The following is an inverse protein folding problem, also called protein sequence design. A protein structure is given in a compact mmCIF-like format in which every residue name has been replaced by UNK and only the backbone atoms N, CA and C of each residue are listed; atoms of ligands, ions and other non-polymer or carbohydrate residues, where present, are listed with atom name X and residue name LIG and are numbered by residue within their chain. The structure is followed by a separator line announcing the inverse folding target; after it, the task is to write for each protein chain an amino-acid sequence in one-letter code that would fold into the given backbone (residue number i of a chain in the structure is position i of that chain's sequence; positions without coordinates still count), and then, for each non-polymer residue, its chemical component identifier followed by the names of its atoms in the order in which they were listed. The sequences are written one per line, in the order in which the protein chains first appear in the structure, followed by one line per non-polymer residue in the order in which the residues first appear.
data_IF_079989894640
#
_entry.id   IF_079989894640
#
_cell.length_a   1.000
_cell.length_b   1.000
_cell.length_c   1.000
_cell.angle_alpha   90.00
_cell.angle_beta   90.00
_cell.angle_gamma   90.00
#
_symmetry.space_group_name_H-M   'P 1'
#
loop_
_entity.id
_entity.type
_entity.pdbx_description
1 polymer ?
#
# COMPACT_ATOMS: atom_id res chain seq x y z
N UNK A 1 6.90 5.16 10.98
CA UNK A 1 7.14 6.59 11.31
C UNK A 1 8.62 7.20 10.84
N UNK A 2 9.33 5.99 11.47
CA UNK A 2 10.83 6.69 11.42
C UNK A 2 11.30 6.47 9.59
N UNK A 3 10.37 5.64 8.67
CA UNK A 3 10.66 5.74 6.98
C UNK A 3 10.29 6.83 6.73
N UNK A 4 8.88 7.43 7.19
CA UNK A 4 8.25 8.51 6.66
C UNK A 4 9.32 10.08 7.22
N UNK A 5 9.80 10.00 8.25
CA UNK A 5 10.81 11.33 8.86
C UNK A 5 11.83 11.32 7.51
N UNK A 6 12.18 10.32 7.37
CA UNK A 6 13.83 9.55 6.42
C UNK A 6 13.38 10.13 4.84
N UNK A 7 11.91 10.07 4.72
CA UNK A 7 11.40 10.34 3.16
C UNK A 7 11.26 12.18 3.20
N UNK A 8 11.41 12.52 4.20
CA UNK A 8 11.13 14.00 4.42
C UNK A 8 9.10 14.53 4.13
N UNK A 9 8.59 13.54 5.12
CA UNK A 9 7.43 13.99 5.54
C UNK A 9 7.31 15.53 6.19
N UNK A 10 6.78 16.10 5.33
CA UNK A 10 6.09 17.31 5.46
C UNK A 10 4.95 18.06 6.32
N UNK A 11 3.80 16.99 6.01
CA UNK A 11 2.44 16.87 7.12
C UNK A 11 1.70 15.87 7.31
N UNK A 12 1.18 15.28 8.40
CA UNK A 12 0.68 14.47 8.46
C UNK A 12 -0.91 14.94 9.36
N UNK A 13 -1.80 15.08 9.00
CA UNK A 13 -3.33 14.56 9.77
C UNK A 13 -3.42 13.25 10.51
N UNK A 14 -3.88 13.38 11.41
CA UNK A 14 -4.74 11.85 11.76
C UNK A 14 -5.75 11.98 13.13
N UNK A 15 -6.98 11.01 12.97
CA UNK A 15 -8.19 11.16 14.04
C UNK A 15 -7.31 9.35 14.54
N UNK A 16 -7.38 9.82 16.10
CA UNK A 16 -7.09 8.50 16.81
C UNK A 16 -7.43 7.28 16.71
N UNK A 17 -6.67 6.36 16.46
CA UNK A 17 -7.47 4.47 16.32
C UNK A 17 -6.13 3.59 16.48
N UNK A 18 -6.52 3.23 17.38
CA UNK A 18 -5.82 1.44 17.60
C UNK A 18 -5.95 0.49 16.13
N UNK A 19 -4.31 0.32 15.82
CA UNK A 19 -3.32 0.44 16.46
C UNK A 19 -2.49 1.87 15.51
N UNK A 20 -3.43 2.95 15.25
CA UNK A 20 -2.29 3.84 14.13
C UNK A 20 -2.17 4.81 14.87
N UNK A 21 -2.19 4.90 16.04
CA UNK A 21 -2.25 6.32 16.83
C UNK A 21 -0.31 6.27 17.55
N UNK A 22 0.12 5.06 17.57
CA UNK A 22 1.43 4.76 17.94
C UNK A 22 2.19 5.46 16.99
N UNK A 23 2.06 5.22 15.68
CA UNK A 23 2.73 6.21 15.01
C UNK A 23 2.55 7.53 14.67
N UNK A 24 1.85 7.94 15.17
CA UNK A 24 1.31 9.70 15.06
C UNK A 24 1.69 10.27 16.62
N UNK A 25 1.41 9.50 17.41
CA UNK A 25 2.45 10.03 18.70
C UNK A 25 4.13 9.92 18.97
N UNK A 26 4.49 9.21 18.01
CA UNK A 26 5.88 8.78 17.37
C UNK A 26 6.10 10.33 17.05
N UNK A 27 5.60 10.56 15.50
CA UNK A 27 5.93 11.74 15.06
C UNK A 27 5.80 13.04 15.43
N UNK A 28 4.78 13.16 16.68
CA UNK A 28 4.46 14.06 17.55
C UNK A 28 5.41 14.35 18.18
N UNK A 29 6.07 13.33 18.61
CA UNK A 29 7.54 13.45 19.72
C UNK A 29 8.95 14.33 18.76
N UNK A 30 8.45 13.67 17.51
CA UNK A 30 9.70 14.48 16.95
C UNK A 30 9.24 15.59 15.18
N UNK A 31 8.20 16.77 15.92
CA UNK A 31 8.34 17.44 14.98
C UNK A 31 9.25 18.45 14.79
N UNK A 32 10.16 18.04 15.65
CA UNK A 32 11.68 19.02 15.49
C UNK A 32 12.86 18.05 15.76
N UNK A 33 13.75 18.27 14.83
CA UNK A 33 14.76 17.57 14.06
C UNK A 33 15.68 18.19 13.65
N UNK A 34 16.48 18.08 14.61
CA UNK A 34 17.99 18.73 14.47
C UNK A 34 18.70 18.17 12.81
N UNK A 35 18.98 19.39 11.95
CA UNK A 35 19.15 18.88 10.97
C UNK A 35 20.95 19.35 10.95
N UNK A 36 21.99 18.71 9.48
CA UNK A 36 23.65 18.40 10.07
C UNK A 36 23.87 20.08 9.52
N UNK A 37 22.65 21.38 9.31
CA UNK A 37 23.46 22.66 9.60
C UNK A 37 22.85 23.32 10.70
N UNK A 38 22.55 22.74 11.82
CA UNK A 38 22.08 23.55 12.99
C UNK A 38 21.05 23.76 13.50
N UNK A 39 20.11 23.95 12.03
CA UNK A 39 18.33 24.36 12.37
C UNK A 39 18.00 23.20 12.53
N UNK A 40 16.21 23.45 13.30
CA UNK A 40 15.35 22.50 13.15
C UNK A 40 14.38 22.64 12.03
N UNK A 41 14.12 21.15 12.05
CA UNK A 41 12.80 21.25 10.98
C UNK A 41 12.40 19.58 10.99
N UNK A 42 11.03 19.63 10.87
CA UNK A 42 10.17 18.27 11.07
C UNK A 42 9.11 18.67 10.46
N UNK A 43 8.29 18.00 10.30
CA UNK A 43 7.02 17.22 10.06
C UNK A 43 5.72 18.34 11.02
N UNK A 44 4.69 18.91 10.06
CA UNK A 44 3.40 18.89 11.04
C UNK A 44 2.58 18.27 11.51
N UNK A 45 2.34 17.84 12.69
CA UNK A 45 1.06 17.18 13.09
C UNK A 45 0.03 17.75 13.40
N UNK A 46 -1.34 16.93 13.03
CA UNK A 46 -2.16 17.78 13.47
C UNK A 46 -4.04 16.41 13.76
N UNK A 47 -3.72 16.31 15.01
CA UNK A 47 -5.15 15.52 15.40
C UNK A 47 -6.26 16.25 14.78
N UNK A 48 -6.96 15.44 13.84
CA UNK A 48 -8.20 16.11 13.29
C UNK A 48 -9.49 15.45 13.72
N UNK A 49 -10.80 16.24 13.56
CA UNK A 49 -11.61 15.67 14.49
C UNK A 49 -11.94 14.50 13.95
N UNK A 50 -12.21 14.38 12.75
CA UNK A 50 -12.32 12.82 12.68
C UNK A 50 -11.52 12.71 11.15
N UNK A 51 -11.60 11.42 10.95
CA UNK A 51 -10.69 10.64 9.68
C UNK A 51 -11.25 11.70 7.96
N UNK A 52 -12.34 12.26 7.97
CA UNK A 52 -12.69 12.36 7.09
C UNK A 52 -12.38 14.32 6.65
N UNK A 53 -11.78 14.96 7.92
CA UNK A 53 -11.18 16.24 8.18
C UNK A 53 -9.70 15.53 7.88
N UNK A 54 -9.05 13.89 8.63
CA UNK A 54 -7.52 14.24 8.42
C UNK A 54 -7.64 13.93 6.89
N UNK A 55 -8.41 13.27 6.16
CA UNK A 55 -7.87 13.33 4.66
C UNK A 55 -8.02 14.25 3.75
N UNK A 56 -8.83 15.24 3.97
CA UNK A 56 -9.23 16.40 3.52
C UNK A 56 -7.55 17.64 3.50
N UNK A 57 -7.54 17.13 5.24
CA UNK A 57 -6.20 18.38 5.73
C UNK A 57 -5.05 17.54 4.43
N UNK A 58 -4.53 16.29 4.83
CA UNK A 58 -3.34 15.53 3.73
C UNK A 58 -3.47 16.52 2.56
N UNK A 59 -4.68 15.92 2.13
CA UNK A 59 -4.83 16.12 0.75
C UNK A 59 -5.07 18.01 0.27
N UNK A 60 -5.15 18.70 1.16
CA UNK A 60 -4.77 20.25 1.10
C UNK A 60 -2.93 20.46 1.04
N UNK A 61 -2.50 20.05 2.43
CA UNK A 61 -1.18 19.98 2.42
C UNK A 61 -0.45 19.37 1.16
N UNK A 62 -0.98 18.40 0.53
CA UNK A 62 0.10 17.86 -0.44
C UNK A 62 -0.06 18.84 -2.08
N UNK A 63 -1.51 19.56 -1.80
CA UNK A 63 -1.05 20.64 -2.69
C UNK A 63 -0.20 21.67 -2.77
N UNK A 64 0.71 22.26 -1.22
CA UNK A 64 1.31 22.89 -1.09
C UNK A 64 2.73 22.61 -1.67
N UNK A 65 2.80 20.89 -1.78
CA UNK A 65 3.97 20.59 -2.48
C UNK A 65 4.40 19.83 -0.91
N UNK A 66 3.99 20.04 0.53
CA UNK A 66 4.42 18.98 1.55
C UNK A 66 4.13 17.48 1.19
N UNK A 67 5.44 16.96 1.29
CA UNK A 67 4.80 15.56 1.55
C UNK A 67 3.98 15.12 2.59
N UNK A 68 3.02 14.56 2.24
CA UNK A 68 1.75 14.52 3.18
C UNK A 68 1.03 13.15 3.10
N UNK A 69 0.45 13.13 4.55
CA UNK A 69 -0.03 11.78 4.89
C UNK A 69 -0.86 11.64 5.94
N UNK A 70 -2.38 10.36 6.14
CA UNK A 70 -2.60 10.07 6.97
C UNK A 70 -2.27 8.58 7.82
N UNK A 71 -2.73 8.19 8.57
CA UNK A 71 -2.65 7.33 9.51
C UNK A 71 -4.11 6.70 10.07
N UNK A 72 -4.32 5.84 9.49
CA UNK A 72 -6.00 5.05 10.27
C UNK A 72 -6.13 3.52 10.14
N UNK A 73 -7.08 3.00 10.58
CA UNK A 73 -7.48 1.68 10.55
C UNK A 73 -8.67 1.39 9.55
N UNK A 74 -9.67 0.09 9.50
CA UNK A 74 -10.30 0.05 8.34
C UNK A 74 -11.50 0.71 8.90
N UNK A 75 -11.90 0.81 10.29
CA UNK A 75 -13.14 1.69 10.38
C UNK A 75 -12.96 3.29 9.71
N UNK A 76 -11.32 4.06 9.91
CA UNK A 76 -11.44 5.39 9.15
C UNK A 76 -11.18 5.46 7.98
N UNK A 77 -10.96 4.33 7.52
CA UNK A 77 -10.34 3.86 6.40
C UNK A 77 -12.17 4.45 5.50
N UNK A 78 -12.79 3.50 5.99
CA UNK A 78 -14.13 3.62 5.24
C UNK A 78 -14.80 5.01 5.08
N UNK A 79 -14.50 5.89 6.27
CA UNK A 79 -14.86 7.35 6.26
C UNK A 79 -13.65 8.24 4.86
N UNK A 80 -12.71 7.26 4.99
CA UNK A 80 -11.83 8.42 3.99
C UNK A 80 -11.80 8.37 2.23
N UNK A 81 -13.01 7.47 2.27
CA UNK A 81 -13.07 6.64 1.05
C UNK A 81 -13.47 7.63 -0.14
N UNK A 82 -14.37 8.32 0.43
CA UNK A 82 -14.70 9.67 -0.63
C UNK A 82 -13.83 10.91 -1.15
N UNK A 83 -12.51 11.20 -0.04
CA UNK A 83 -11.26 11.94 0.05
C UNK A 83 -10.47 11.70 -0.87
N UNK A 84 -10.15 9.94 -0.84
CA UNK A 84 -9.85 9.13 -1.89
C UNK A 84 -9.77 9.06 -2.91
N UNK A 85 -10.72 9.47 -3.36
CA UNK A 85 -11.93 9.55 -4.83
C UNK A 85 -10.95 11.18 -4.91
N UNK A 86 -11.83 12.15 -4.20
CA UNK A 86 -11.77 13.37 -4.61
C UNK A 86 -9.90 13.60 -5.09
N UNK A 87 -8.92 12.86 -4.00
CA UNK A 87 -7.72 12.91 -3.99
C UNK A 87 -6.97 11.91 -5.56
N UNK A 88 -7.71 11.24 -6.26
CA UNK A 88 -7.70 10.17 -7.19
C UNK A 88 -7.92 11.40 -8.20
N UNK A 89 -8.96 11.88 -8.25
CA UNK A 89 -9.70 12.68 -9.44
C UNK A 89 -8.62 14.08 -9.56
N UNK A 90 -8.33 14.40 -9.27
CA UNK A 90 -7.07 15.80 -8.39
C UNK A 90 -6.11 15.60 -8.74
N UNK A 91 -6.01 14.34 -8.80
CA UNK A 91 -4.52 13.35 -9.29
C UNK A 91 -3.24 14.17 -7.80
N UNK A 92 -3.95 14.08 -6.48
CA UNK A 92 -2.98 14.96 -5.73
C UNK A 92 -2.00 13.53 -4.69
N UNK A 93 -1.30 13.73 -4.69
CA UNK A 93 -0.19 12.72 -4.28
C UNK A 93 0.26 12.24 -2.87
N UNK A 94 -1.15 11.87 -2.01
CA UNK A 94 -0.82 11.66 -0.83
C UNK A 94 -0.84 10.10 -0.11
N UNK A 95 -0.39 9.87 0.89
CA UNK A 95 0.28 8.21 1.69
C UNK A 95 -0.94 8.08 2.54
N UNK A 96 -1.78 6.98 2.83
CA UNK A 96 -2.18 6.56 3.70
C UNK A 96 -1.47 5.52 4.40
N UNK A 97 -1.48 5.65 5.08
CA UNK A 97 -0.72 4.00 5.84
C UNK A 97 -2.43 3.47 7.08
N UNK A 98 -2.43 2.13 6.24
CA UNK A 98 -3.53 1.61 7.02
C UNK A 98 -3.48 0.53 7.74
N UNK A 99 -3.38 0.87 9.15
CA UNK A 99 -3.42 -0.53 10.11
C UNK A 99 -4.24 -1.47 10.14
N UNK A 100 -4.41 -2.69 9.77
CA UNK A 100 -4.78 -3.64 9.63
C UNK A 100 -5.28 -4.27 10.86
N UNK A 101 -6.72 -4.32 11.59
CA UNK A 101 -7.06 -5.57 13.07
C UNK A 101 -8.42 -6.04 12.84
N UNK A 102 -8.85 -7.28 13.22
CA UNK A 102 -9.77 -7.74 13.68
C UNK A 102 -10.99 -6.82 13.41
N UNK A 103 -11.76 -6.77 12.06
CA UNK A 103 -13.26 -6.21 11.71
C UNK A 103 -14.19 -7.36 11.94
N UNK A 104 -15.76 -7.16 11.86
CA UNK A 104 -16.10 -5.93 10.88
C UNK A 104 -16.34 -4.32 12.46
N UNK A 105 -16.15 -3.72 11.66
CA UNK A 105 -17.35 -1.91 12.85
C UNK A 105 -15.13 -2.16 13.87
N UNK A 106 -16.08 -1.58 14.92
CA UNK A 106 -14.89 -1.54 16.05
C UNK A 106 -14.26 -2.89 16.40
N UNK A 107 -14.84 -4.16 16.11
CA UNK A 107 -14.03 -5.44 16.13
C UNK A 107 -13.44 -5.84 17.44
N UNK A 108 -12.16 -6.38 16.86
CA UNK A 108 -10.76 -6.43 17.61
C UNK A 108 -9.80 -5.28 17.56
N UNK A 109 -9.56 -4.74 18.67
CA UNK A 109 -8.21 -3.08 18.01
C UNK A 109 -6.95 -3.89 18.05
N UNK A 110 -6.92 -4.46 19.38
CA UNK A 110 -5.46 -5.49 19.00
C UNK A 110 -5.14 -6.40 19.47
N UNK A 111 -6.16 -6.77 17.84
CA UNK A 111 -5.59 -8.29 17.27
C UNK A 111 -5.78 -8.19 15.81
N UNK A 112 -4.90 -9.17 15.34
CA UNK A 112 -4.80 -8.78 14.03
C UNK A 112 -5.20 -9.70 13.14
N UNK A 113 -5.92 -9.24 11.76
CA UNK A 113 -6.09 -9.41 10.55
C UNK A 113 -5.52 -8.93 9.86
N UNK A 114 -6.15 -9.47 8.22
CA UNK A 114 -5.74 -8.86 6.86
C UNK A 114 -7.30 -8.76 5.95
N UNK A 115 -7.96 -8.33 6.94
CA UNK A 115 -9.69 -8.54 5.92
C UNK A 115 -9.92 -7.06 4.89
N UNK A 116 -8.97 -5.90 5.13
CA UNK A 116 -8.94 -4.99 4.54
C UNK A 116 -8.96 -5.24 3.07
N UNK A 117 -8.21 -6.01 2.63
CA UNK A 117 -7.31 -5.86 1.76
C UNK A 117 -8.47 -5.87 -0.11
N UNK A 118 -9.36 -6.35 -0.29
CA UNK A 118 -10.59 -5.89 -1.31
C UNK A 118 -10.74 -4.36 -0.65
N UNK A 119 -11.14 -3.85 0.41
CA UNK A 119 -11.99 -2.68 0.68
C UNK A 119 -11.21 -1.72 0.00
N UNK A 120 -9.42 -1.85 0.60
CA UNK A 120 -8.79 -0.76 -0.17
C UNK A 120 -8.21 -0.64 -1.45
N UNK A 121 -8.49 -1.85 -2.22
CA UNK A 121 -8.60 -1.54 -3.87
C UNK A 121 -9.96 -1.04 -4.04
N UNK A 122 -11.09 -1.45 -3.76
CA UNK A 122 -12.07 -1.35 -4.95
C UNK A 122 -13.14 -0.76 -3.95
N UNK A 123 -12.63 -0.11 -2.84
CA UNK A 123 -13.82 0.77 -1.69
C UNK A 123 -14.06 2.53 -2.42
N UNK A 124 -14.38 2.99 -2.27
CA UNK A 124 -15.17 4.03 -2.65
C UNK A 124 -15.71 4.15 -3.90
N UNK A 125 -16.51 4.85 -4.67
CA UNK A 125 -17.76 5.26 -5.61
C UNK A 125 -16.67 5.85 -6.59
N UNK A 126 -16.98 5.43 -8.49
CA UNK A 126 -16.63 5.67 -9.61
C UNK A 126 -15.24 4.93 -9.45
N UNK A 127 -14.63 4.93 -10.62
CA UNK A 127 -13.04 4.56 -10.75
C UNK A 127 -12.26 5.89 -10.78
N UNK A 128 -11.07 5.04 -10.04
CA UNK A 128 -9.58 5.85 -9.58
C UNK A 128 -8.46 5.82 -9.45
N UNK A 129 -7.28 5.79 -10.08
CA UNK A 129 -6.17 4.97 -9.62
C UNK A 129 -5.88 5.02 -7.95
N UNK A 130 -5.47 4.26 -7.67
CA UNK A 130 -4.47 4.37 -6.64
C UNK A 130 -3.26 3.14 -6.48
N UNK A 131 -2.37 3.12 -5.59
CA UNK A 131 -1.55 2.33 -5.07
C UNK A 131 -1.34 1.74 -4.11
N UNK A 132 -1.55 -0.01 -3.89
CA UNK A 132 -1.86 -0.50 -2.74
C UNK A 132 -0.55 -1.42 -2.79
N UNK A 133 0.46 -1.49 -1.08
CA UNK A 133 1.58 -1.79 -1.20
C UNK A 133 1.68 -2.52 0.38
N UNK A 134 1.99 -3.47 0.62
CA UNK A 134 2.59 -4.42 2.16
C UNK A 134 3.74 -4.47 2.06
N UNK A 135 3.86 -3.96 3.45
CA UNK A 135 4.95 -4.54 4.17
C UNK A 135 5.26 -5.60 4.86
N UNK A 136 6.22 -6.50 4.56
CA UNK A 136 6.70 -7.97 4.85
C UNK A 136 7.46 -8.12 6.60
N UNK A 137 7.99 -7.02 6.92
CA UNK A 137 8.88 -7.34 8.22
C UNK A 137 9.03 -5.88 8.74
N UNK A 138 9.82 -5.92 9.65
CA UNK A 138 10.15 -4.48 10.69
C UNK A 138 11.24 -3.55 9.45
N UNK A 139 12.21 -4.11 9.10
CA UNK A 139 13.17 -3.58 8.16
C UNK A 139 12.28 -2.45 7.05
N UNK A 140 11.42 -3.65 5.94
CA UNK A 140 10.30 -3.10 4.98
C UNK A 140 10.01 -1.88 5.31
N UNK A 141 8.80 -1.76 6.10
CA UNK A 141 7.80 -1.28 6.75
C UNK A 141 8.90 0.42 6.83
N UNK A 142 10.59 0.54 7.14
CA UNK A 142 10.71 1.58 7.17
C UNK A 142 11.12 2.12 5.60
N UNK A 143 11.44 1.63 4.49
CA UNK A 143 11.88 1.54 3.17
C UNK A 143 10.81 1.25 2.28
N UNK A 144 9.68 0.57 2.73
CA UNK A 144 8.48 0.86 2.14
C UNK A 144 7.60 2.17 2.20
N UNK A 145 7.74 2.89 3.71
CA UNK A 145 7.26 4.22 4.03
C UNK A 145 7.81 5.12 3.09
N UNK A 146 9.17 4.90 3.17
CA UNK A 146 9.86 5.99 1.82
C UNK A 146 9.27 5.87 0.73
N UNK A 147 9.22 4.70 0.45
CA UNK A 147 8.58 4.40 -1.20
C UNK A 147 7.31 4.89 -1.39
N UNK A 148 6.40 4.96 -0.40
CA UNK A 148 4.92 5.25 -0.42
C UNK A 148 5.21 6.34 -0.94
N UNK A 149 5.70 7.46 -0.47
CA UNK A 149 5.84 8.91 -1.18
C UNK A 149 6.10 9.22 -2.39
N UNK A 150 7.50 8.57 -2.94
CA UNK A 150 8.04 8.30 -4.08
C UNK A 150 6.80 8.17 -4.75
N UNK A 151 6.39 7.01 -4.79
CA UNK A 151 5.61 6.46 -5.56
C UNK A 151 3.96 7.50 -5.56
N UNK A 152 3.72 8.11 -4.80
CA UNK A 152 2.47 9.24 -4.52
C UNK A 152 2.96 10.25 -5.80
N UNK A 153 4.07 10.53 -5.02
CA UNK A 153 4.38 11.96 -5.91
C UNK A 153 4.78 11.75 -7.39
N UNK A 154 5.71 10.42 -8.01
CA UNK A 154 6.20 10.19 -9.41
C UNK A 154 5.24 10.04 -10.18
N UNK A 155 3.77 9.29 -9.72
CA UNK A 155 2.50 9.00 -10.38
C UNK A 155 1.69 9.89 -10.24
N UNK A 156 1.72 10.70 -9.09
CA UNK A 156 0.29 11.43 -8.66
C UNK A 156 -0.90 11.04 -8.22
N UNK A 157 -0.74 9.91 -7.31
CA UNK A 157 -1.84 8.80 -6.79
C UNK A 157 -1.47 8.73 -5.07
N UNK A 158 -2.84 8.47 -4.72
CA UNK A 158 -2.54 8.23 -3.62
C UNK A 158 -2.40 6.71 -3.76
N UNK A 159 -1.54 6.83 -2.44
CA UNK A 159 -0.90 5.05 -2.37
C UNK A 159 -1.82 5.12 -0.76
N UNK A 160 -1.58 3.75 -0.96
CA UNK A 160 -2.45 3.01 0.37
C UNK A 160 -1.21 2.17 0.80
N UNK A 161 -0.52 2.48 2.16
CA UNK A 161 0.55 1.49 2.69
C UNK A 161 -0.65 0.74 3.82
N UNK A 162 -0.58 -0.96 3.68
CA UNK A 162 -1.25 -1.61 4.27
C UNK A 162 -0.06 -2.41 5.46
N UNK A 163 -0.13 -2.46 6.46
CA UNK A 163 0.50 -3.20 7.58
C UNK A 163 -1.10 -3.46 8.82
N UNK A 164 -0.46 -5.00 8.88
CA UNK A 164 -1.56 -5.60 9.92
C UNK A 164 -1.15 -5.37 11.38
N UNK A 165 -1.64 -5.61 12.51
CA UNK A 165 -1.18 -5.66 13.64
C UNK A 165 -0.72 -6.50 14.36
N UNK A 166 -0.42 -8.02 13.47
CA UNK A 166 0.71 -8.91 14.36
C UNK A 166 1.98 -8.13 13.81
N UNK A 167 2.63 -7.38 13.00
CA UNK A 167 3.43 -6.63 12.36
C UNK A 167 3.34 -5.41 12.84
N UNK A 168 2.81 -4.84 13.48
CA UNK A 168 2.92 -3.42 14.19
C UNK A 168 3.30 -3.71 16.00
N UNK A 169 2.88 -5.01 16.13
CA UNK A 169 3.41 -5.34 17.65
C UNK A 169 4.57 -6.42 17.69
N UNK A 170 5.27 -6.41 16.46
CA UNK A 170 6.42 -7.44 16.27
C UNK A 170 7.56 -6.49 16.66
N UNK A 171 8.75 -7.07 17.78
CA UNK A 171 9.68 -6.63 17.75
C UNK A 171 10.95 -7.06 17.81
N UNK A 172 11.18 -6.78 16.62
CA UNK A 172 12.50 -7.27 15.85
C UNK A 172 14.53 -6.20 16.02
N UNK A 173 15.13 -7.03 16.26
CA UNK A 173 16.78 -6.21 15.93
C UNK A 173 16.75 -6.25 14.26
N UNK A 174 16.84 -5.16 13.84
CA UNK A 174 17.72 -5.32 12.37
C UNK A 174 18.96 -4.31 11.87
N UNK A 175 18.97 -4.60 11.34
CA UNK A 175 20.51 -3.94 11.05
C UNK A 175 20.10 -2.15 10.91
N UNK A 176 21.12 -1.66 11.22
CA UNK A 176 20.52 -0.16 11.10
C UNK A 176 20.43 0.41 9.47
N UNK A 177 19.51 0.93 9.41
CA UNK A 177 19.10 1.21 8.12
C UNK A 177 19.85 1.84 6.87
N UNK A 178 20.29 1.87 6.12
CA UNK A 178 20.76 2.13 4.94
C UNK A 178 20.30 3.50 4.45
N UNK A 179 20.98 4.89 4.40
CA UNK A 179 19.97 5.97 4.28
C UNK A 179 20.24 6.02 2.58
N UNK A 180 21.81 5.65 1.96
CA UNK A 180 22.01 5.54 1.19
C UNK A 180 20.74 4.81 0.08
N UNK A 181 20.00 3.99 0.34
CA UNK A 181 18.95 3.41 -0.57
C UNK A 181 17.77 4.23 -0.72
N UNK A 182 17.24 5.12 0.05
CA UNK A 182 16.46 6.43 0.22
C UNK A 182 17.08 7.09 -1.32
N UNK A 183 15.70 7.46 -1.98
CA UNK A 183 15.57 8.48 -2.91
C UNK A 183 14.59 9.29 -2.99
N UNK A 184 14.68 10.32 -2.90
CA UNK A 184 13.69 11.18 -2.56
C UNK A 184 13.64 11.75 -4.27
N UNK A 185 12.23 10.93 -4.31
CA UNK A 185 11.36 11.42 -5.81
C UNK A 185 10.39 12.45 -5.68
N UNK A 186 10.45 13.51 -6.04
CA UNK A 186 9.20 14.47 -6.62
C UNK A 186 8.60 14.63 -7.69
N UNK A 187 8.43 13.03 -8.38
CA UNK A 187 7.60 13.31 -9.85
C UNK A 187 8.33 14.52 -10.79
N UNK A 188 7.32 14.80 -11.76
CA UNK A 188 7.27 15.93 -12.39
C UNK A 188 6.78 17.09 -12.39
N UNK A 189 8.08 17.87 -11.63
CA UNK A 189 7.66 19.70 -11.47
C UNK A 189 7.46 20.24 -12.71
N UNK A 190 6.49 21.69 -11.80
CA UNK A 190 5.81 22.57 -13.03
C UNK A 190 7.13 23.22 -12.61
N UNK A 191 7.64 23.26 -14.26
CA UNK A 191 8.25 25.02 -14.50
C UNK A 191 7.43 26.01 -15.29
N UNK A 192 7.55 27.24 -14.31
CA UNK A 192 6.86 28.47 -15.07
C UNK A 192 8.12 29.28 -16.07
N UNK A 193 7.13 28.83 -17.29
CA UNK A 193 7.29 29.84 -18.66
C UNK A 193 7.52 30.85 -18.29
N UNK A 194 8.61 32.01 -18.61
CA UNK A 194 9.19 33.45 -17.77
C UNK A 194 7.85 34.45 -18.27
N UNK A 195 7.29 34.04 -19.08
CA UNK A 195 5.88 35.01 -19.52
C UNK A 195 4.46 34.24 -19.28
N UNK A 196 4.67 33.27 -18.74
CA UNK A 196 2.66 32.61 -18.69
C UNK A 196 1.79 33.59 -17.76
N UNK A 197 1.21 34.48 -18.98
CA UNK A 197 0.22 35.22 -18.36
C UNK A 197 -1.56 34.15 -18.60
N UNK A 198 -0.89 32.62 -18.33
CA UNK A 198 -2.31 32.11 -18.43
C UNK A 198 -2.39 30.75 -17.40
N UNK A 199 -3.78 30.48 -16.72
CA UNK A 199 -3.50 29.11 -16.04
C UNK A 199 -3.06 27.89 -16.76
N UNK A 200 -1.95 27.18 -15.25
CA UNK A 200 -1.06 25.59 -15.65
C UNK A 200 -1.96 24.69 -16.18
N UNK A 201 -1.56 24.33 -17.28
CA UNK A 201 -2.48 23.10 -17.62
C UNK A 201 -2.65 21.88 -16.46
N UNK A 202 -2.83 21.81 -15.25
CA UNK A 202 -2.23 21.16 -14.44
C UNK A 202 -2.18 19.44 -14.86
N UNK A 203 -3.49 19.06 -15.49
CA UNK A 203 -4.30 17.91 -15.94
C UNK A 203 -3.89 17.97 -17.44
N UNK A 204 -2.68 18.57 -18.10
CA UNK A 204 -2.15 17.99 -19.64
C UNK A 204 -2.39 16.38 -19.96
N UNK A 205 -2.36 16.49 -21.11
CA UNK A 205 -2.49 14.98 -21.80
C UNK A 205 -0.94 14.80 -21.92
N UNK A 206 -0.66 13.95 -21.46
CA UNK A 206 1.07 13.37 -21.71
C UNK A 206 1.08 11.91 -22.48
N UNK A 207 2.21 11.53 -22.81
CA UNK A 207 2.21 10.03 -23.17
C UNK A 207 2.33 8.81 -22.10
N UNK A 208 2.62 9.40 -20.79
CA UNK A 208 2.74 8.89 -19.75
C UNK A 208 1.35 8.71 -18.74
N UNK A 209 0.72 9.97 -19.48
CA UNK A 209 -0.20 10.35 -18.08
C UNK A 209 -0.25 11.32 -16.98
N UNK A 210 1.23 11.52 -16.76
CA UNK A 210 1.30 12.40 -15.91
C UNK A 210 2.21 13.85 -15.94
N UNK A 211 1.27 14.55 -15.96
CA UNK A 211 1.17 16.11 -16.33
C UNK A 211 2.23 16.69 -15.18
N UNK A 212 3.24 17.77 -15.53
CA UNK A 212 3.72 18.69 -14.68
C UNK A 212 3.07 19.57 -13.44
N UNK A 213 3.34 18.88 -12.44
CA UNK A 213 2.89 19.55 -10.77
C UNK A 213 2.81 20.78 -10.92
N UNK A 214 1.74 21.98 -10.89
CA UNK A 214 2.26 23.38 -10.45
C UNK A 214 2.05 23.16 -8.86
N UNK A 215 2.60 23.51 -7.91
CA UNK A 215 2.52 23.95 -6.42
C UNK A 215 1.48 25.15 -5.93
N UNK A 216 0.65 25.38 -5.12
CA UNK A 216 -0.53 26.12 -4.48
C UNK A 216 0.94 27.05 -4.41
N UNK A 217 0.53 28.55 -4.50
CA UNK A 217 1.34 29.69 -4.36
C UNK A 217 2.65 29.77 -5.82
N UNK A 218 2.55 28.69 -6.27
CA UNK A 218 4.26 29.42 -7.64
C UNK A 218 3.31 30.02 -8.56
N UNK A 219 4.24 30.83 -9.19
CA UNK A 219 4.31 31.74 -9.90
C UNK A 219 4.13 31.25 -11.54
N UNK A 220 2.93 31.49 -12.16
CA UNK A 220 2.43 31.04 -12.98
C UNK A 220 1.99 29.54 -12.72
N UNK A 221 1.85 29.11 -11.84
CA UNK A 221 0.96 27.85 -11.22
C UNK A 221 0.05 27.82 -10.92
N UNK A 222 -0.93 29.15 -11.63
CA UNK A 222 -2.34 29.07 -10.92
C UNK A 222 -3.44 27.82 -12.16
N UNK A 223 -4.40 27.14 -11.31
CA UNK A 223 -4.96 26.00 -11.92
C UNK A 223 -5.75 26.14 -10.98
N UNK A 224 -6.95 25.41 -11.62
CA UNK A 224 -8.44 24.91 -11.00
C UNK A 224 -8.34 23.86 -10.47
N UNK A 225 -9.10 23.27 -9.02
CA UNK A 225 -9.00 22.00 -8.70
C UNK A 225 -10.93 21.93 -8.21
N UNK A 226 -11.34 20.97 -8.69
CA UNK A 226 -12.90 20.26 -8.35
C UNK A 226 -12.60 19.07 -8.39
N UNK A 227 -14.01 18.47 -7.88
CA UNK A 227 -14.71 17.21 -7.35
C UNK A 227 -15.40 16.91 -8.34
N UNK A 228 -15.66 17.47 -9.62
CA UNK A 228 -16.28 17.09 -10.86
C UNK A 228 -15.49 16.75 -11.96
N UNK A 229 -15.96 16.58 -13.19
CA UNK A 229 -15.04 16.18 -14.38
C UNK A 229 -14.30 17.61 -14.87
N UNK A 230 -13.35 17.81 -15.30
CA UNK A 230 -12.84 18.77 -15.77
C UNK A 230 -12.13 18.90 -17.10
N UNK A 231 -11.45 19.75 -17.42
CA UNK A 231 -10.33 20.10 -18.44
C UNK A 231 -9.12 19.50 -18.30
N UNK A 232 -8.33 20.06 -19.10
CA UNK A 232 -6.72 20.16 -18.72
C UNK A 232 -5.97 21.49 -18.17
N UNK A 233 -6.94 22.50 -17.94
CA UNK A 233 -6.64 23.53 -16.51
C UNK A 233 -7.82 23.76 -15.83
N UNK A 234 -8.37 22.16 -15.50
CA UNK A 234 -9.13 21.92 -14.20
C UNK A 234 -10.47 22.92 -14.52
N UNK A 235 -11.05 23.25 -15.34
CA UNK A 235 -12.32 24.13 -15.36
C UNK A 235 -13.25 22.67 -15.62
N UNK A 236 -14.75 22.88 -14.89
CA UNK A 236 -15.64 21.93 -14.98
C UNK A 236 -15.92 21.72 -16.15
N UNK A 237 -16.08 20.56 -16.55
CA UNK A 237 -16.88 20.32 -18.13
C UNK A 237 -17.74 18.89 -18.04
N UNK A 238 -19.06 18.59 -18.76
CA UNK A 238 -19.98 17.56 -18.95
C UNK A 238 -19.49 17.33 -20.41
N UNK A 239 -18.44 17.85 -21.06
CA UNK A 239 -18.40 16.92 -22.38
C UNK A 239 -17.85 15.38 -22.43
N UNK A 240 -18.28 14.37 -23.23
CA UNK A 240 -18.39 12.85 -23.21
C UNK A 240 -16.62 12.92 -23.80
N UNK A 241 -16.38 13.56 -24.60
CA UNK A 241 -14.57 13.39 -25.13
C UNK A 241 -13.95 13.81 -24.09
N UNK A 242 -14.17 14.74 -23.57
CA UNK A 242 -13.00 15.28 -22.06
C UNK A 242 -12.97 13.98 -21.34
N UNK A 243 -14.43 14.06 -21.04
CA UNK A 243 -14.57 12.93 -19.73
C UNK A 243 -13.81 11.19 -20.43
N UNK A 244 -13.98 10.99 -21.22
CA UNK A 244 -12.77 9.71 -21.86
C UNK A 244 -12.15 9.53 -21.55
N UNK A 245 -11.37 11.11 -22.29
CA UNK A 245 -9.68 11.33 -22.19
C UNK A 245 -9.36 11.15 -20.72
N UNK A 246 -9.77 11.74 -19.86
CA UNK A 246 -9.90 12.42 -18.88
C UNK A 246 -9.53 10.69 -17.67
N UNK A 247 -10.59 9.81 -17.91
CA UNK A 247 -10.63 8.63 -17.64
C UNK A 247 -9.31 7.89 -17.84
N UNK A 248 -8.75 7.64 -19.64
CA UNK A 248 -7.87 6.76 -20.12
C UNK A 248 -6.39 7.70 -19.33
N UNK A 249 -6.41 8.80 -19.35
CA UNK A 249 -5.13 9.39 -18.95
C UNK A 249 -4.89 9.24 -17.53
N UNK A 250 -6.24 8.85 -16.44
CA UNK A 250 -6.14 9.11 -14.80
C UNK A 250 -5.66 7.03 -15.26
N UNK A 251 -5.97 6.76 -15.52
CA UNK A 251 -5.88 4.59 -16.07
C UNK A 251 -4.68 4.50 -16.38
N UNK A 252 -4.31 5.32 -17.35
CA UNK A 252 -2.84 5.20 -17.77
C UNK A 252 -1.47 5.38 -16.84
N UNK A 253 -1.77 6.36 -15.86
CA UNK A 253 -0.81 6.42 -14.76
C UNK A 253 -0.74 5.04 -13.72
N UNK A 254 -1.47 4.25 -13.81
CA UNK A 254 -1.66 3.05 -13.13
C UNK A 254 -1.25 1.75 -13.75
N UNK A 255 -1.00 1.93 -15.12
CA UNK A 255 -0.26 1.20 -15.96
C UNK A 255 0.85 1.33 -16.41
N UNK A 256 1.27 2.75 -16.14
CA UNK A 256 3.16 3.16 -16.07
C UNK A 256 3.35 3.07 -14.72
N UNK A 257 3.16 2.91 -13.32
CA UNK A 257 3.32 2.38 -12.23
C UNK A 257 3.21 0.78 -12.43
N UNK A 258 2.34 0.27 -13.01
CA UNK A 258 3.04 -1.38 -13.11
C UNK A 258 4.07 -1.83 -13.78
N UNK A 259 4.34 -1.16 -14.82
CA UNK A 259 5.59 -1.40 -15.14
C UNK A 259 6.71 -0.87 -14.97
N UNK A 260 7.32 0.23 -14.02
CA UNK A 260 8.01 1.15 -13.86
C UNK A 260 8.27 1.04 -12.13
N UNK A 261 7.56 0.49 -11.71
CA UNK A 261 7.68 0.09 -10.66
C UNK A 261 9.14 -1.69 -10.29
N UNK A 262 10.39 -1.47 -9.78
CA UNK A 262 10.99 -2.73 -9.88
C UNK A 262 10.37 -4.05 -9.21
N UNK A 263 10.62 -5.20 -9.33
CA UNK A 263 10.45 -6.51 -9.77
C UNK A 263 10.45 -7.13 -8.28
N UNK A 264 11.68 -6.49 -7.48
CA UNK A 264 11.88 -6.97 -6.03
C UNK A 264 10.84 -5.98 -5.05
N UNK A 265 10.24 -5.00 -5.51
CA UNK A 265 9.65 -3.70 -4.87
C UNK A 265 7.88 -4.90 -4.79
N UNK A 266 7.84 -5.38 -5.67
CA UNK A 266 6.38 -5.86 -6.11
C UNK A 266 6.28 -7.44 -5.59
N UNK A 267 6.99 -8.05 -5.64
CA UNK A 267 7.99 -9.43 -4.99
C UNK A 267 8.76 -10.00 -4.49
N UNK A 268 8.86 -10.85 -3.46
CA UNK A 268 9.74 -11.81 -3.42
C UNK A 268 9.53 -13.47 -3.33
N UNK A 269 10.34 -13.79 -3.80
CA UNK A 269 10.72 -15.35 -4.09
C UNK A 269 11.44 -15.67 -2.86
N UNK A 270 11.04 -16.55 -2.25
CA UNK A 270 11.86 -17.09 -0.89
C UNK A 270 11.60 -19.30 -0.81
N UNK A 271 12.46 -19.66 -0.41
CA UNK A 271 13.07 -21.13 -0.80
C UNK A 271 13.17 -21.33 -2.08
N UNK A 272 13.10 -22.75 -2.23
CA UNK A 272 13.47 -23.90 -3.40
C UNK A 272 13.42 -23.42 -4.91
N UNK A 273 14.26 -22.94 -6.17
CA UNK A 273 13.77 -22.92 -7.38
C UNK A 273 13.17 -23.91 -7.90
N UNK A 274 13.29 -25.02 -7.19
CA UNK A 274 12.67 -26.41 -7.88
C UNK A 274 11.70 -27.26 -7.05
N UNK A 275 10.74 -25.94 -6.36
CA UNK A 275 10.35 -26.52 -5.38
C UNK A 275 8.90 -27.48 -5.75
N UNK A 276 8.54 -28.08 -5.05
CA UNK A 276 7.31 -29.00 -5.57
C UNK A 276 5.92 -28.41 -5.14
N UNK A 277 5.76 -27.77 -3.92
CA UNK A 277 4.87 -26.99 -3.76
C UNK A 277 5.27 -25.21 -3.48
N UNK A 278 3.88 -24.37 -3.92
CA UNK A 278 4.37 -22.92 -3.99
C UNK A 278 3.24 -22.32 -3.07
N UNK A 279 3.84 -21.42 -1.87
CA UNK A 279 2.92 -20.79 -1.08
C UNK A 279 2.77 -18.97 -1.52
N UNK A 280 1.45 -18.72 -1.68
CA UNK A 280 1.39 -17.31 -1.74
C UNK A 280 0.81 -16.78 -0.71
N UNK A 281 1.62 -15.74 -0.44
CA UNK A 281 1.49 -14.64 0.68
C UNK A 281 1.41 -13.60 0.82
N UNK A 282 1.53 -12.65 1.97
CA UNK A 282 1.20 -11.12 2.14
C UNK A 282 1.62 -10.40 3.42
N UNK A 283 1.63 -9.45 3.74
CA UNK A 283 2.20 -9.05 4.75
C UNK A 283 3.01 -9.43 5.68
N UNK A 284 2.59 -9.62 7.34
CA UNK A 284 3.03 -10.38 8.18
C UNK A 284 3.24 -11.95 8.37
N UNK A 285 2.78 -12.36 7.60
CA UNK A 285 2.63 -13.98 7.03
C UNK A 285 4.14 -14.72 7.24
N UNK A 286 4.66 -13.77 6.63
CA UNK A 286 6.51 -14.25 5.71
C UNK A 286 7.19 -14.80 6.87
N UNK A 287 7.09 -14.36 8.42
CA UNK A 287 7.79 -14.98 9.42
C UNK A 287 7.23 -16.58 9.95
N UNK A 288 6.12 -17.03 9.39
CA UNK A 288 5.64 -18.08 9.64
C UNK A 288 5.46 -18.98 8.70
N UNK A 289 5.58 -17.96 7.54
CA UNK A 289 6.25 -19.34 6.34
C UNK A 289 7.28 -19.21 5.88
N UNK A 290 8.04 -18.49 6.39
CA UNK A 290 9.98 -18.87 6.36
C UNK A 290 10.04 -20.01 7.58
N UNK A 291 9.42 -19.75 8.49
CA UNK A 291 9.97 -21.08 9.71
C UNK A 291 9.13 -22.40 9.31
N UNK A 292 8.02 -22.36 8.05
CA UNK A 292 7.35 -23.68 8.27
C UNK A 292 8.38 -24.22 6.47
N UNK A 293 8.75 -23.28 5.79
CA UNK A 293 9.53 -23.73 4.92
C UNK A 293 11.01 -24.16 5.48
N UNK A 294 11.40 -24.10 6.05
CA UNK A 294 12.54 -24.18 7.15
C UNK A 294 12.39 -25.86 7.71
N UNK A 295 11.10 -25.75 7.96
CA UNK A 295 10.88 -27.16 8.70
C UNK A 295 10.50 -28.19 7.33
N UNK A 296 10.30 -27.70 6.43
CA UNK A 296 9.74 -28.82 5.62
C UNK A 296 11.25 -29.12 4.50
N UNK A 297 12.21 -28.08 4.60
CA UNK A 297 13.30 -28.08 3.93
C UNK A 297 14.03 -29.19 4.87
N UNK A 298 14.18 -29.36 6.45
CA UNK A 298 14.95 -30.18 7.13
C UNK A 298 14.43 -31.98 6.81
N UNK A 299 12.87 -32.07 6.31
CA UNK A 299 12.65 -32.98 5.76
C UNK A 299 13.18 -33.39 4.46
N UNK A 300 13.78 -32.62 4.17
CA UNK A 300 14.44 -32.78 2.20
C UNK A 300 13.12 -32.35 1.57
N UNK A 301 11.85 -31.72 1.72
CA UNK A 301 10.87 -31.41 0.95
C UNK A 301 11.14 -30.08 0.50
N UNK A 302 11.34 -29.69 -0.81
CA UNK A 302 11.62 -28.48 -1.61
C UNK A 302 10.30 -28.00 -1.78
N UNK A 303 9.66 -26.46 -1.14
CA UNK A 303 9.38 -25.83 -1.21
C UNK A 303 9.55 -23.97 -1.20
N UNK A 304 8.58 -23.49 -2.12
CA UNK A 304 8.95 -22.32 -1.99
C UNK A 304 7.82 -21.24 -1.37
N UNK A 305 8.37 -20.07 -1.42
CA UNK A 305 6.93 -19.00 -1.05
C UNK A 305 7.02 -17.68 -1.55
N UNK A 306 6.09 -16.98 -2.39
CA UNK A 306 5.56 -16.28 -3.07
C UNK A 306 5.23 -14.96 -2.55
N UNK A 307 5.90 -13.96 -1.82
CA UNK A 307 5.44 -12.77 -0.83
C UNK A 307 5.04 -11.72 -1.80
N UNK A 308 4.07 -11.56 -2.35
CA UNK A 308 3.54 -10.10 -2.50
C UNK A 308 3.53 -8.84 -1.26
N UNK A 309 4.22 -8.19 -2.13
CA UNK A 309 4.57 -6.91 -1.74
C UNK A 309 3.82 -5.32 -2.34
N UNK A 310 3.62 -5.37 -3.54
CA UNK A 310 2.56 -4.42 -4.36
C UNK A 310 0.97 -5.32 -4.68
N UNK A 311 0.22 -4.96 -4.45
CA UNK A 311 -0.89 -5.77 -4.22
C UNK A 311 -1.87 -4.74 -5.34
N UNK A 312 -1.83 -3.67 -5.42
CA UNK A 312 -2.30 -2.98 -6.41
C UNK A 312 -1.17 -1.53 -7.28
N UNK A 313 -1.02 -1.58 -8.47
CA UNK A 313 -1.73 -2.87 -9.87
C UNK A 313 -1.09 -4.03 -9.45
N UNK A 314 -1.85 -5.06 -9.67
CA UNK A 314 -1.46 -6.63 -9.75
C UNK A 314 -0.28 -7.42 -10.70
N UNK A 315 0.82 -7.41 -10.20
CA UNK A 315 1.79 -7.44 -11.08
C UNK A 315 1.54 -9.62 -11.89
N UNK A 316 0.33 -9.03 -12.71
CA UNK A 316 -0.22 -10.40 -13.13
C UNK A 316 1.12 -10.89 -14.36
N UNK A 317 1.52 -9.86 -15.06
CA UNK A 317 2.08 -10.70 -16.18
C UNK A 317 3.57 -10.79 -15.65
N UNK A 318 3.90 -10.60 -14.57
CA UNK A 318 5.64 -10.72 -13.95
C UNK A 318 5.60 -12.46 -12.88
N UNK A 319 4.13 -12.30 -12.95
CA UNK A 319 3.85 -13.42 -12.18
C UNK A 319 3.78 -15.22 -12.88
N UNK A 320 3.22 -14.65 -13.89
CA UNK A 320 2.63 -15.70 -14.98
C UNK A 320 3.69 -16.69 -15.11
N UNK A 321 4.74 -16.80 -15.15
CA UNK A 321 5.82 -17.46 -15.23
C UNK A 321 6.20 -18.18 -14.27
N UNK A 322 6.02 -18.00 -12.36
CA UNK A 322 5.86 -18.64 -11.14
C UNK A 322 4.49 -19.57 -10.95
N UNK A 323 3.36 -18.90 -11.04
CA UNK A 323 1.95 -19.49 -11.02
C UNK A 323 1.87 -20.58 -12.85
N UNK A 324 2.38 -20.68 -13.78
CA UNK A 324 2.10 -21.27 -14.48
C UNK A 324 3.08 -23.09 -14.10
N UNK A 325 4.23 -23.01 -12.93
CA UNK A 325 4.76 -23.99 -12.70
C UNK A 325 4.88 -24.34 -11.41
N UNK A 326 3.60 -23.35 -10.84
CA UNK A 326 2.97 -23.47 -9.29
C UNK A 326 2.14 -25.12 -8.84
N UNK A 327 2.65 -25.89 -8.39
CA UNK A 327 1.77 -27.02 -8.55
C UNK A 327 2.05 -28.01 -7.24
N UNK A 328 1.14 -27.90 -6.46
CA UNK A 328 -0.17 -27.32 -5.67
C UNK A 328 0.64 -25.80 -5.31
N UNK A 329 -0.57 -24.71 -5.57
CA UNK A 329 -0.32 -23.50 -5.04
C UNK A 329 -1.53 -23.31 -4.02
N UNK A 330 -0.79 -22.92 -3.46
CA UNK A 330 -1.69 -22.32 -1.62
C UNK A 330 -1.28 -21.00 -1.35
N UNK A 331 -2.91 -20.63 -0.74
CA UNK A 331 -2.79 -19.29 0.34
C UNK A 331 -2.85 -19.71 1.69
N UNK A 332 -2.13 -18.30 1.70
CA UNK A 332 -1.98 -18.07 3.35
C UNK A 332 -2.31 -16.74 3.44
N UNK A 333 -3.24 -16.70 4.66
CA UNK A 333 -3.91 -15.66 4.60
C UNK A 333 -4.64 -15.51 6.28
N UNK A 334 -4.37 -14.05 6.78
CA UNK A 334 -4.86 -14.08 8.11
C UNK A 334 -6.31 -12.88 7.63
N UNK A 335 -7.17 -13.76 6.98
CA UNK A 335 -8.96 -13.41 7.08
C UNK A 335 -9.61 -14.95 6.68
N UNK A 336 -10.93 -14.11 7.11
CA UNK A 336 -12.30 -14.99 6.75
C UNK A 336 -12.16 -15.91 5.06
N UNK A 337 -12.41 -14.86 4.19
CA UNK A 337 -12.71 -15.37 2.86
C UNK A 337 -11.65 -15.37 1.87
N UNK A 338 -10.41 -15.15 2.37
CA UNK A 338 -9.30 -15.72 1.30
C UNK A 338 -9.15 -14.58 0.45
N UNK A 339 -8.83 -12.98 0.75
CA UNK A 339 -9.40 -12.12 0.03
C UNK A 339 -7.66 -11.86 -1.32
N UNK A 340 -6.92 -12.32 -0.86
CA UNK A 340 -5.33 -12.68 -1.72
C UNK A 340 -5.96 -13.80 -2.73
N UNK A 341 -6.23 -14.93 -2.40
CA UNK A 341 -7.10 -15.78 -3.37
C UNK A 341 -7.99 -15.69 -4.39
N UNK A 342 -8.55 -14.26 -3.58
CA UNK A 342 -9.88 -14.00 -4.35
C UNK A 342 -9.13 -12.81 -5.74
N UNK A 343 -8.29 -12.25 -5.22
CA UNK A 343 -7.75 -10.90 -5.75
C UNK A 343 -6.74 -11.62 -7.11
N UNK A 344 -6.23 -12.78 -6.60
CA UNK A 344 -5.13 -13.45 -7.53
C UNK A 344 -6.13 -13.87 -8.42
N UNK A 345 -7.23 -15.03 -8.29
CA UNK A 345 -8.10 -15.39 -9.47
C UNK A 345 -8.62 -13.90 -10.70
N UNK A 346 -8.98 -13.45 -9.78
CA UNK A 346 -9.53 -12.11 -10.67
C UNK A 346 -8.45 -11.22 -11.96
N UNK A 347 -7.33 -11.05 -11.04
CA UNK A 347 -6.06 -10.38 -12.10
C UNK A 347 -5.51 -11.71 -12.97
N UNK A 348 -5.28 -12.82 -12.65
CA UNK A 348 -4.31 -14.20 -13.32
C UNK A 348 -5.28 -15.33 -14.17
N UNK A 349 -6.91 -15.24 -13.60
CA UNK A 349 -7.43 -16.53 -13.80
C UNK A 349 -7.42 -17.55 -13.11
N UNK A 350 -5.94 -17.82 -12.63
CA UNK A 350 -5.50 -18.67 -11.53
C UNK A 350 -5.54 -19.05 -10.02
N UNK A 351 -6.20 -20.24 -9.61
CA UNK A 351 -6.87 -20.59 -8.33
C UNK A 351 -6.02 -21.38 -7.59
N UNK A 352 -5.88 -21.18 -6.48
CA UNK A 352 -5.20 -22.03 -5.15
C UNK A 352 -5.75 -23.20 -5.19
N UNK A 353 -5.40 -24.59 -5.26
CA UNK A 353 -5.67 -25.49 -4.81
C UNK A 353 -6.34 -25.84 -3.65
N UNK A 354 -5.22 -25.39 -2.50
CA UNK A 354 -5.42 -24.98 -1.39
C UNK A 354 -5.86 -23.40 -0.56
N UNK A 355 -6.22 -23.44 -0.01
CA UNK A 355 -6.28 -21.93 1.44
C UNK A 355 -6.08 -22.03 2.72
N UNK A 356 -4.99 -21.95 3.19
CA UNK A 356 -5.12 -22.09 4.37
C UNK A 356 -5.09 -20.70 5.30
N UNK A 357 -6.32 -20.28 6.04
CA UNK A 357 -6.71 -19.53 6.61
C UNK A 357 -6.91 -19.32 8.31
N UNK A 358 -6.31 -17.83 8.79
CA UNK A 358 -6.71 -18.15 10.24
C UNK A 358 -7.29 -16.36 10.50
N UNK A 359 -8.61 -16.27 11.15
CA UNK A 359 -8.99 -15.52 11.75
C UNK A 359 -9.59 -15.05 12.98
N UNK A 360 -8.68 -15.82 14.36
CA UNK A 360 -8.96 -15.76 15.11
C UNK A 360 -8.51 -14.31 15.89
N UNK A 361 -8.11 -13.48 15.45
CA UNK A 361 -7.17 -12.22 15.44
C UNK A 361 -5.85 -12.77 16.35
N UNK A 362 -5.44 -14.05 16.16
CA UNK A 362 -3.94 -14.24 16.23
C UNK A 362 -3.39 -14.40 14.86
N UNK A 363 -1.79 -13.96 14.93
CA UNK A 363 -0.75 -14.53 14.15
C UNK A 363 -0.63 -16.06 13.58
N UNK A 364 -0.17 -16.04 12.56
CA UNK A 364 -0.61 -17.62 12.08
C UNK A 364 0.86 -17.75 12.51
N UNK A 365 1.43 -19.27 13.19
CA UNK A 365 2.34 -19.91 13.72
C UNK A 365 3.12 -20.45 12.72
N UNK A 366 4.17 -20.56 12.75
CA UNK A 366 5.47 -21.44 11.12
C UNK A 366 4.69 -23.10 11.90
N UNK A 367 4.77 -23.32 13.02
CA UNK A 367 4.39 -25.11 13.40
C UNK A 367 2.71 -25.26 12.72
N UNK A 368 2.06 -24.67 13.58
CA UNK A 368 0.87 -25.26 12.86
C UNK A 368 0.55 -24.79 11.00
N UNK A 369 1.47 -24.22 10.53
CA UNK A 369 1.36 -23.87 8.88
C UNK A 369 2.12 -25.19 8.64
N UNK A 370 3.01 -25.47 8.98
CA UNK A 370 3.87 -26.71 8.81
C UNK A 370 2.86 -27.97 9.01
N UNK A 371 2.25 -28.20 9.57
CA UNK A 371 1.38 -29.13 10.13
C UNK A 371 0.30 -29.12 9.25
N UNK A 372 0.27 -27.97 8.74
CA UNK A 372 -1.44 -27.62 7.20
C UNK A 372 -0.52 -28.16 6.18
N UNK A 373 0.43 -28.17 5.77
CA UNK A 373 0.79 -28.39 4.74
C UNK A 373 1.58 -30.01 4.47
N UNK A 374 2.16 -30.04 5.46
CA UNK A 374 1.93 -31.93 5.69
C UNK A 374 0.88 -32.50 5.04
N UNK A 375 -0.15 -31.71 5.61
CA UNK A 375 -0.93 -32.84 5.44
C UNK A 375 -2.28 -32.62 3.86
N UNK A 376 -1.33 -31.30 3.36
CA UNK A 376 -1.96 -31.21 2.33
C UNK A 376 -0.71 -32.43 1.15
N UNK A 377 -0.08 -32.09 1.47
CA UNK A 377 1.39 -33.06 0.82
C UNK A 377 1.09 -34.45 1.14
N UNK A 378 0.72 -35.22 2.37
CA UNK A 378 -0.12 -36.64 2.26
C UNK A 378 -1.30 -36.71 1.27
N UNK A 379 -2.26 -35.54 0.76
CA UNK A 379 -3.30 -36.08 -0.30
C UNK A 379 -4.44 -35.85 0.83
N UNK A 380 -4.17 -35.51 2.21
CA UNK A 380 -5.57 -35.77 3.26
C UNK A 380 -6.00 -34.26 3.76
N UNK A 381 -5.52 -33.26 2.59
CA UNK A 381 -6.50 -31.87 3.32
C UNK A 381 -7.54 -31.59 2.64
N UNK A 382 -8.62 -30.80 3.35
CA UNK A 382 -9.57 -30.15 2.31
C UNK A 382 -8.79 -29.02 1.51
N UNK A 383 -10.17 -28.67 0.26
CA UNK A 383 -8.87 -27.36 -0.15
C UNK A 383 -9.42 -25.98 0.77
N UNK A 384 -9.91 -26.05 1.64
CA UNK A 384 -10.07 -24.98 3.15
C UNK A 384 -9.95 -25.27 3.81
N UNK A 385 -8.53 -25.04 4.75
CA UNK A 385 -7.60 -25.71 6.02
C UNK A 385 -8.15 -24.13 7.07
N UNK A 386 -8.91 -24.11 8.29
CA UNK A 386 -8.54 -23.12 8.79
C UNK A 386 -7.84 -23.86 10.14
N UNK A 387 -6.74 -22.95 10.30
CA UNK A 387 -5.59 -22.92 11.06
C UNK A 387 -6.71 -22.37 12.95
N UNK A 388 -6.40 -23.17 13.82
CA UNK A 388 -7.45 -22.97 15.10
C UNK A 388 -6.25 -22.83 16.31
N UNK A 389 -6.81 -21.67 17.49
CA UNK A 389 -5.78 -21.89 18.34
C UNK A 389 -5.40 -23.15 19.15
N UNK A 390 -6.08 -24.01 19.09
CA UNK A 390 -5.93 -25.23 19.92
C UNK A 390 -4.40 -26.35 18.69
N UNK A 391 -4.15 -25.62 17.52
CA UNK A 391 -3.49 -26.38 16.40
C UNK A 391 -1.70 -26.27 17.23
N UNK A 392 -1.69 -25.25 17.80
CA UNK A 392 -0.43 -24.21 18.33
C UNK A 392 0.72 -25.22 19.34
#
# INVERSE_FOLDING_TARGET
ALGKLAAGLGFQSYYPISPASDESLFLEAHERVPLVNGEESGPVLFQAEDEIAAIAMASGAALTGARSATATSGPGFSLMTEGLGWAGMNEVPIVVTLYQRGGPSTGMPTRTDQGDLLSVIYGGHGEYPRIVMASEDVESCFYDAARAFDYAERYQLPVIHLLDKALTSTLQTVPPFDMQRLCIDRGICYEPEHEAKTSAQRFAFTDSGISPRPLLGQSGGQHWLTGVEHTQEGLVTEDPVMREQMMQKRAHKLLQAAKDIPVDEKWRLYGDSEATLTIITWGSNKGAVLDALGRLEEEGIRARALQLRLLWPFPADELEAILSTATPLIAVECNYSGQMHTLLKAQTGRTCEHMIVKYSGRPISGKSLYRALKQILAGNAEARIVLRNQDE
#
